data_IF_081160397750
#
_entry.id   IF_081160397750
#
_cell.length_a   1.000
_cell.length_b   1.000
_cell.length_c   1.000
_cell.angle_alpha   90.00
_cell.angle_beta   90.00
_cell.angle_gamma   90.00
#
_symmetry.space_group_name_H-M   'P 1'
#
loop_
_entity.id
_entity.type
_entity.pdbx_description
1 polymer ?
#
# COMPACT_ATOMS: atom_id res chain seq x y z
N UNK A 1 13.21 11.31 -20.39
CA UNK A 1 13.69 9.93 -19.62
C UNK A 1 11.92 10.28 -19.16
N UNK A 2 10.61 9.67 -18.92
CA UNK A 2 9.67 9.62 -18.36
C UNK A 2 9.74 8.73 -17.24
N UNK A 3 9.84 9.73 -15.77
CA UNK A 3 9.86 9.34 -14.72
C UNK A 3 8.42 9.08 -13.87
N UNK A 4 7.85 8.17 -14.05
CA UNK A 4 5.92 7.68 -14.17
C UNK A 4 5.59 7.33 -12.91
N UNK A 5 6.38 6.36 -12.01
CA UNK A 5 5.84 5.82 -10.24
C UNK A 5 7.02 6.44 -9.35
N UNK A 6 6.73 6.27 -8.37
CA UNK A 6 7.51 5.75 -6.87
C UNK A 6 6.61 4.17 -6.75
N UNK A 7 7.62 3.42 -6.07
CA UNK A 7 7.35 2.07 -5.33
C UNK A 7 7.95 1.93 -3.81
N UNK A 8 7.34 1.59 -2.95
CA UNK A 8 7.58 1.10 -1.75
C UNK A 8 7.72 -0.35 -1.80
N UNK A 9 8.80 -0.55 -1.26
CA UNK A 9 8.60 -2.15 -1.28
C UNK A 9 8.77 -2.79 0.51
N UNK A 10 9.21 -1.40 1.11
CA UNK A 10 8.82 -2.36 2.90
C UNK A 10 7.89 -2.07 3.73
N UNK A 11 7.30 -2.71 4.01
CA UNK A 11 5.58 -3.09 4.98
C UNK A 11 6.05 -3.29 6.53
N UNK A 12 5.57 -2.05 6.75
CA UNK A 12 5.70 -1.76 8.60
C UNK A 12 3.61 -2.18 8.95
N UNK A 13 3.84 -3.48 9.54
CA UNK A 13 2.35 -3.53 10.13
C UNK A 13 1.74 -2.45 11.17
N UNK A 14 1.38 -2.33 11.16
CA UNK A 14 0.65 -1.32 12.46
C UNK A 14 0.81 -2.01 13.73
N UNK A 15 0.04 -3.32 13.84
CA UNK A 15 0.31 -3.92 15.11
C UNK A 15 1.50 -5.43 14.48
N UNK A 16 2.36 -5.27 15.17
CA UNK A 16 3.84 -6.03 14.70
C UNK A 16 3.39 -7.74 15.29
N UNK A 17 2.41 -7.29 16.54
CA UNK A 17 2.28 -8.96 16.95
C UNK A 17 0.96 -9.44 16.72
N UNK A 18 0.09 -8.99 15.56
CA UNK A 18 -0.76 -9.77 15.03
C UNK A 18 -0.53 -10.02 13.84
N UNK A 19 0.62 -9.90 13.36
CA UNK A 19 1.03 -10.56 11.69
C UNK A 19 2.48 -10.39 11.94
N UNK A 20 2.46 -11.75 11.01
CA UNK A 20 4.16 -12.11 10.22
C UNK A 20 4.58 -11.44 9.43
N UNK A 21 5.34 -10.51 9.15
CA UNK A 21 6.11 -9.84 7.97
C UNK A 21 7.33 -10.74 7.97
N UNK A 22 7.35 -11.47 6.58
CA UNK A 22 8.50 -12.07 6.71
C UNK A 22 8.71 -11.68 5.42
N UNK A 23 10.54 -10.85 4.72
CA UNK A 23 11.15 -10.56 4.18
C UNK A 23 11.55 -11.61 2.87
N UNK A 24 11.13 -11.65 1.73
CA UNK A 24 11.88 -12.19 0.73
C UNK A 24 12.50 -11.95 -0.59
N UNK A 25 13.06 -12.45 -1.08
CA UNK A 25 14.11 -11.48 -2.16
C UNK A 25 12.84 -10.88 -3.55
N UNK A 26 12.63 -9.73 -2.66
CA UNK A 26 11.89 -8.67 -4.04
C UNK A 26 10.64 -8.90 -3.54
N UNK A 27 9.93 -9.13 -2.24
CA UNK A 27 8.48 -9.03 -1.70
C UNK A 27 8.54 -9.21 -0.28
N UNK A 28 7.39 -9.10 0.46
CA UNK A 28 7.20 -9.70 1.62
C UNK A 28 6.06 -10.54 1.89
N UNK A 29 6.14 -11.42 2.60
CA UNK A 29 4.81 -12.61 2.42
C UNK A 29 4.21 -11.73 4.20
N UNK A 30 2.42 -11.49 4.26
CA UNK A 30 2.12 -10.81 5.17
C UNK A 30 1.10 -12.49 5.42
N UNK A 31 1.16 -12.78 7.06
CA UNK A 31 0.07 -13.75 7.76
C UNK A 31 0.13 -13.15 9.08
N UNK A 32 -1.48 -13.85 9.42
CA UNK A 32 -2.18 -13.48 10.65
C UNK A 32 -0.62 -14.67 11.84
N UNK A 33 -0.80 -14.15 12.38
CA UNK A 33 -0.31 -15.03 13.93
C UNK A 33 -1.17 -15.74 14.47
N UNK A 34 -1.88 -15.69 14.56
CA UNK A 34 -3.38 -15.85 15.75
C UNK A 34 -5.10 -16.04 14.37
N UNK A 35 -5.80 -16.74 14.82
CA UNK A 35 -7.22 -16.26 14.36
C UNK A 35 -8.21 -15.46 14.89
N UNK A 36 -7.61 -14.62 15.83
CA UNK A 36 -8.03 -13.94 16.54
C UNK A 36 -7.89 -12.63 15.65
N UNK A 37 -7.04 -12.62 14.99
CA UNK A 37 -6.92 -10.84 14.63
C UNK A 37 -6.68 -11.15 12.64
N UNK A 38 -7.59 -10.83 12.08
CA UNK A 38 -7.73 -11.27 10.73
C UNK A 38 -7.94 -10.01 9.77
N UNK A 39 -7.58 -9.15 10.10
CA UNK A 39 -7.29 -7.58 9.75
C UNK A 39 -6.68 -6.73 10.21
N UNK A 40 -5.43 -5.93 9.39
CA UNK A 40 -4.54 -5.13 9.76
C UNK A 40 -4.16 -4.46 8.46
N UNK A 41 -3.59 -3.47 9.25
CA UNK A 41 -2.47 -1.80 8.62
C UNK A 41 -1.59 -2.21 7.89
N UNK A 42 -1.08 -1.83 7.12
CA UNK A 42 0.26 -2.05 6.37
C UNK A 42 0.91 -0.84 5.91
N UNK A 43 1.65 -0.20 6.65
CA UNK A 43 2.60 1.03 5.90
C UNK A 43 3.57 0.73 4.83
N UNK A 44 3.50 2.07 3.89
CA UNK A 44 4.54 1.67 2.46
C UNK A 44 4.91 3.03 2.31
N UNK A 45 5.89 2.92 2.99
CA UNK A 45 6.72 4.17 2.76
C UNK A 45 7.53 4.69 1.52
N UNK A 46 6.76 5.78 0.71
CA UNK A 46 7.14 6.11 -0.96
C UNK A 46 8.48 7.00 -1.07
N UNK A 47 9.25 6.83 -1.64
CA UNK A 47 10.32 8.42 -2.12
C UNK A 47 9.43 9.26 -2.74
N UNK A 48 9.97 10.23 -2.81
CA UNK A 48 9.48 11.35 -3.51
C UNK A 48 9.88 11.50 -5.05
N UNK A 49 8.72 11.72 -5.86
CA UNK A 49 8.99 11.82 -7.35
C UNK A 49 10.03 12.85 -7.62
N UNK A 50 10.35 12.98 -8.58
CA UNK A 50 11.39 13.93 -9.30
C UNK A 50 10.36 15.26 -9.60
N UNK A 51 11.51 16.30 -9.27
CA UNK A 51 10.72 17.80 -9.46
C UNK A 51 9.89 17.93 -11.26
N UNK A 52 8.57 18.38 -10.62
CA UNK A 52 7.85 18.20 -12.36
C UNK A 52 6.71 17.57 -12.02
N UNK A 53 7.21 16.26 -11.31
CA UNK A 53 5.62 15.49 -10.85
C UNK A 53 5.00 15.69 -9.73
N UNK A 54 4.05 16.65 -9.53
CA UNK A 54 3.74 16.68 -8.41
C UNK A 54 2.07 16.11 -8.11
N UNK A 55 1.79 15.66 -8.97
CA UNK A 55 -0.11 15.31 -9.43
C UNK A 55 0.08 13.44 -9.59
N UNK A 56 -0.30 13.06 -8.13
CA UNK A 56 -0.72 11.75 -8.28
C UNK A 56 -1.79 11.23 -8.66
N UNK A 57 -1.75 10.74 -9.84
CA UNK A 57 -2.97 10.30 -10.45
C UNK A 57 -3.84 9.02 -10.00
N UNK A 58 -2.85 8.00 -10.11
CA UNK A 58 -3.40 6.61 -9.82
C UNK A 58 -2.25 6.15 -8.82
N UNK A 59 -3.13 4.99 -8.17
CA UNK A 59 -2.64 3.79 -7.08
C UNK A 59 -1.83 2.57 -7.53
N UNK A 60 -1.32 1.94 -7.37
CA UNK A 60 -0.59 0.90 -7.72
C UNK A 60 -0.44 -0.34 -6.40
N UNK A 61 -1.21 -1.31 -6.68
CA UNK A 61 -0.65 -2.54 -5.57
C UNK A 61 -0.68 -3.77 -6.25
N UNK A 62 1.03 -4.13 -5.99
CA UNK A 62 1.10 -5.49 -6.81
C UNK A 62 1.41 -6.59 -6.04
N UNK A 63 0.69 -7.59 -5.77
CA UNK A 63 0.56 -8.79 -4.64
C UNK A 63 -0.30 -10.18 -5.47
N UNK A 64 -0.12 -10.77 -4.65
CA UNK A 64 -0.91 -12.08 -4.88
C UNK A 64 -1.15 -12.23 -3.45
N UNK A 65 -2.42 -13.20 -3.71
CA UNK A 65 -2.71 -13.41 -2.26
C UNK A 65 -3.23 -15.02 -2.01
N UNK A 66 -3.30 -15.14 -1.08
CA UNK A 66 -4.05 -16.93 -0.91
C UNK A 66 -5.28 -16.89 0.47
N UNK A 67 -6.35 -16.91 0.25
CA UNK A 67 -7.34 -16.38 1.06
C UNK A 67 -6.98 -14.80 1.99
N UNK A 68 -6.50 -13.72 1.04
CA UNK A 68 -6.56 -12.82 1.60
C UNK A 68 -7.13 -12.04 0.52
N UNK A 69 -7.27 -10.33 1.20
CA UNK A 69 -8.07 -9.40 -0.20
C UNK A 69 -7.63 -7.85 1.06
N UNK A 70 -6.96 -7.03 -0.29
CA UNK A 70 -6.88 -5.54 -0.08
C UNK A 70 -7.74 -5.10 -0.25
N UNK A 71 -8.78 -4.58 1.04
CA UNK A 71 -9.46 -4.04 1.16
C UNK A 71 -9.95 -2.16 1.29
N UNK A 72 -8.78 -1.84 1.89
CA UNK A 72 -8.89 -0.11 2.01
C UNK A 72 -7.18 0.17 1.56
N UNK A 73 -6.82 1.50 1.30
CA UNK A 73 -6.21 2.01 1.16
C UNK A 73 -6.47 3.13 1.24
N UNK A 74 -5.47 4.09 2.00
CA UNK A 74 -4.98 5.52 2.66
C UNK A 74 -3.47 6.61 2.15
N UNK A 75 -3.85 7.33 1.41
CA UNK A 75 -3.06 7.98 0.77
C UNK A 75 -2.13 9.00 1.32
N UNK A 76 -1.18 9.23 2.57
CA UNK A 76 -0.95 10.10 3.17
C UNK A 76 0.35 10.91 2.45
N UNK A 77 0.23 12.54 2.37
CA UNK A 77 1.62 13.51 2.42
C UNK A 77 1.82 13.92 3.68
N UNK A 78 3.13 14.06 4.05
CA UNK A 78 3.41 14.21 5.75
C UNK A 78 1.84 13.75 6.09
N UNK A 79 1.40 14.04 7.29
CA UNK A 79 0.27 13.51 8.50
C UNK A 79 -0.98 14.00 7.83
N UNK A 80 -1.27 14.33 6.22
CA UNK A 80 -2.43 14.50 5.91
C UNK A 80 -2.82 13.50 4.85
N UNK A 81 -3.83 12.61 5.04
CA UNK A 81 -4.90 12.27 4.15
C UNK A 81 -5.13 13.02 2.74
N UNK A 82 -4.55 12.11 1.77
CA UNK A 82 -5.09 12.93 0.54
C UNK A 82 -6.07 12.22 -0.53
N UNK A 83 -6.22 10.91 -0.10
CA UNK A 83 -7.03 10.27 -0.67
C UNK A 83 -6.99 8.61 -0.33
N UNK A 84 -7.90 8.27 -0.33
CA UNK A 84 -8.33 7.00 0.59
C UNK A 84 -9.45 6.60 -0.77
N UNK A 85 -9.77 5.00 -0.72
CA UNK A 85 -10.93 4.13 -0.82
C UNK A 85 -11.17 2.86 -0.21
N UNK A 86 -12.30 2.71 0.38
CA UNK A 86 -12.68 1.00 0.83
C UNK A 86 -13.58 0.34 0.12
N UNK A 87 -13.80 -0.70 1.00
CA UNK A 87 -14.58 -1.82 0.48
C UNK A 87 -14.31 -2.27 -0.94
N UNK A 88 -12.79 -2.27 -1.39
CA UNK A 88 -11.84 -3.18 -2.69
C UNK A 88 -12.15 -4.29 -2.74
N UNK A 89 -12.43 -5.17 -1.85
CA UNK A 89 -12.08 -6.32 -2.54
C UNK A 89 -11.13 -7.45 -3.37
N UNK A 90 -10.03 -6.42 -3.59
CA UNK A 90 -9.22 -6.81 -4.34
C UNK A 90 -8.41 -8.02 -4.00
N UNK A 91 -8.38 -8.74 -5.18
CA UNK A 91 -8.09 -10.56 -4.52
C UNK A 91 -6.47 -10.72 -5.95
N UNK A 92 -6.02 -9.63 -6.60
CA UNK A 92 -5.09 -9.67 -7.23
C UNK A 92 -4.42 -8.36 -7.07
N UNK A 93 -2.98 -8.37 -7.75
CA UNK A 93 -2.75 -6.77 -8.19
C UNK A 93 -3.72 -6.26 -8.87
N UNK A 94 -3.82 -4.93 -8.77
CA UNK A 94 -4.63 -3.49 -9.66
C UNK A 94 -4.01 -2.00 -9.38
N UNK A 95 -4.02 -1.58 -10.47
CA UNK A 95 -4.04 -0.13 -10.57
C UNK A 95 -5.38 0.57 -10.92
N UNK A 96 -5.17 1.39 -9.67
CA UNK A 96 -6.69 2.46 -9.44
C UNK A 96 -6.20 3.79 -9.48
N UNK A 97 -7.25 4.77 -10.74
CA UNK A 97 -6.97 5.96 -10.47
C UNK A 97 -7.80 6.58 -9.18
N UNK A 98 -7.43 7.59 -9.05
CA UNK A 98 -7.76 8.43 -7.62
C UNK A 98 -8.61 9.07 -7.77
N UNK A 99 -9.63 9.29 -6.88
CA UNK A 99 -10.70 10.21 -7.16
C UNK A 99 -10.30 11.57 -7.67
N UNK A 100 -9.22 12.24 -7.24
CA UNK A 100 -8.92 12.99 -7.89
C UNK A 100 -7.33 13.38 -8.09
N UNK A 101 -6.48 13.72 -8.91
CA UNK A 101 -5.48 14.63 -9.00
C UNK A 101 -4.88 14.80 -7.54
N UNK A 102 -4.30 13.82 -6.99
CA UNK A 102 -3.55 14.46 -5.28
C UNK A 102 -2.15 15.51 -5.80
N UNK A 103 -2.39 16.70 -5.56
CA UNK A 103 -0.56 17.58 -5.38
C UNK A 103 0.11 17.28 -4.01
N UNK A 104 1.20 17.01 -4.55
CA UNK A 104 2.34 17.18 -3.53
C UNK A 104 2.19 18.44 -2.58
N UNK A 105 1.76 18.72 -1.79
CA UNK A 105 1.44 20.02 -0.77
C UNK A 105 2.70 20.20 -0.21
N UNK A 106 3.80 21.01 -0.45
CA UNK A 106 4.99 21.29 0.62
C UNK A 106 6.35 20.58 -0.20
N UNK A 107 7.13 21.21 0.34
CA UNK A 107 8.71 21.05 0.09
C UNK A 107 9.41 20.01 0.41
N UNK A 108 9.02 19.21 1.55
CA UNK A 108 9.55 17.61 2.41
C UNK A 108 8.26 17.05 2.68
N UNK A 109 7.46 17.26 2.47
CA UNK A 109 6.50 16.13 2.61
C UNK A 109 6.81 14.51 2.45
N UNK A 110 6.92 13.58 3.23
CA UNK A 110 6.65 12.65 3.41
C UNK A 110 6.02 11.60 2.23
N UNK A 111 5.92 10.46 1.78
CA UNK A 111 4.30 9.72 1.44
C UNK A 111 4.55 8.33 2.04
N UNK A 112 3.25 8.56 2.63
CA UNK A 112 2.94 7.24 3.10
C UNK A 112 1.34 6.46 2.39
N UNK A 113 1.55 5.16 2.27
CA UNK A 113 0.41 4.66 1.74
C UNK A 113 -0.21 3.48 2.61
N UNK A 114 -1.08 3.74 3.20
CA UNK A 114 -1.59 2.71 4.36
C UNK A 114 -2.56 1.68 3.25
N UNK A 115 -2.34 0.19 3.57
CA UNK A 115 -3.28 -0.65 3.19
C UNK A 115 -3.28 -1.83 4.13
N UNK A 116 -5.03 -1.15 4.29
CA UNK A 116 -5.86 -2.78 5.14
C UNK A 116 -6.07 -4.24 4.32
N UNK A 117 -5.50 -5.07 5.20
CA UNK A 117 -5.48 -6.77 4.16
C UNK A 117 -6.73 -7.25 5.39
N UNK A 118 -7.46 -7.88 4.75
CA UNK A 118 -8.37 -9.18 5.53
C UNK A 118 -7.89 -10.31 4.92
N UNK A 119 -7.81 -11.11 5.59
CA UNK A 119 -7.49 -12.27 5.85
C UNK A 119 -8.96 -13.32 5.85
N UNK A 120 -9.06 -14.29 4.99
CA UNK A 120 -10.29 -15.03 5.50
C UNK A 120 -10.05 -15.64 6.27
N UNK A 121 -8.97 -16.43 7.12
CA UNK A 121 -8.24 -17.14 8.24
C UNK A 121 -7.30 -17.06 8.34
N UNK A 122 -6.46 -18.14 9.61
CA UNK A 122 -4.95 -17.77 10.35
C UNK A 122 -4.07 -18.23 9.45
N UNK A 123 -4.31 -19.54 8.21
CA UNK A 123 -3.42 -20.12 7.44
C UNK A 123 -3.50 -19.27 5.87
N UNK A 124 -4.26 -17.87 5.86
CA UNK A 124 -4.29 -17.20 4.74
C UNK A 124 -2.92 -15.84 4.75
N UNK A 125 -2.58 -15.87 3.50
CA UNK A 125 -1.31 -15.22 3.30
C UNK A 125 -1.57 -14.46 1.84
N UNK A 126 -0.91 -13.21 1.94
CA UNK A 126 -0.82 -12.44 0.76
C UNK A 126 1.11 -12.05 0.75
N UNK A 127 1.57 -11.98 -0.88
CA UNK A 127 2.66 -11.23 -1.23
C UNK A 127 2.87 -10.24 -1.74
N UNK A 128 3.49 -9.75 -1.18
CA UNK A 128 3.70 -8.02 -1.24
C UNK A 128 4.78 -7.71 -1.94
N UNK A 129 4.94 -7.20 -3.33
CA UNK A 129 5.61 -6.99 -4.11
C UNK A 129 6.34 -5.44 -4.54
N UNK A 130 5.11 -4.52 -4.33
CA UNK A 130 5.09 -3.16 -4.34
C UNK A 130 4.07 -2.56 -4.27
N UNK A 131 3.99 -1.33 -3.43
CA UNK A 131 3.02 -0.03 -3.36
C UNK A 131 3.74 1.21 -4.36
N UNK A 132 2.89 1.67 -5.30
CA UNK A 132 3.39 2.54 -6.33
C UNK A 132 2.39 3.20 -6.12
N UNK A 133 2.46 4.73 -6.25
CA UNK A 133 1.49 5.94 -7.34
C UNK A 133 2.46 6.51 -8.74
N UNK A 134 1.46 6.56 -9.22
CA UNK A 134 1.56 6.96 -10.36
C UNK A 134 1.31 8.56 -10.44
N UNK A 135 2.31 9.56 -11.86
CA UNK A 135 2.68 10.90 -11.32
C UNK A 135 2.15 11.02 -13.22
N UNK A 136 1.34 12.56 -13.30
CA UNK A 136 1.19 13.67 -14.27
C UNK A 136 2.00 14.77 -14.96
#
# INVERSE_FOLDING_TARGET
>A
MSWTSTHGVAVIAEDPNSFTVQPRAGYAVVSPVSAGTLEGKFHFTLPRPPAGYNNATNISIEFTSQLATVDEYHVYFGNKEKSSDTNLGWTNSQSQALASSVALSGSNAGIDVIVKIVFANQSSSINLWSIGLQYA
#
